data_IF_860140518641
#
_entry.id   IF_860140518641
#
_cell.length_a   1.000
_cell.length_b   1.000
_cell.length_c   1.000
_cell.angle_alpha   90.00
_cell.angle_beta   90.00
_cell.angle_gamma   90.00
#
_symmetry.space_group_name_H-M   'P 1'
#
loop_
_entity.id
_entity.type
_entity.pdbx_description
1 polymer ?
#
# COMPACT_ATOMS: atom_id res chain seq x y z
N UNK A 1 -9.34 9.03 27.51
CA UNK A 1 -8.23 8.00 26.90
C UNK A 1 -8.19 8.67 25.33
N UNK A 2 -7.10 8.79 24.64
CA UNK A 2 -7.11 9.64 23.07
C UNK A 2 -7.51 8.67 22.10
N UNK A 3 -8.44 8.76 21.45
CA UNK A 3 -8.99 8.33 20.09
C UNK A 3 -7.85 7.86 19.27
N UNK A 4 -6.73 8.44 19.12
CA UNK A 4 -5.51 7.75 18.70
C UNK A 4 -5.15 6.73 19.29
N UNK A 5 -5.08 6.23 20.55
CA UNK A 5 -4.91 5.23 21.74
C UNK A 5 -6.02 3.89 21.14
N UNK A 6 -7.11 4.73 21.14
CA UNK A 6 -8.05 3.28 20.45
C UNK A 6 -7.96 3.35 19.39
N UNK A 7 -7.79 3.50 18.40
CA UNK A 7 -7.45 3.26 16.93
C UNK A 7 -6.30 2.47 17.01
N UNK A 8 -5.37 2.49 17.36
CA UNK A 8 -4.33 2.03 17.70
C UNK A 8 -4.60 0.58 17.87
N UNK A 9 -5.18 0.40 19.38
CA UNK A 9 -5.74 -0.84 20.07
C UNK A 9 -6.64 -1.64 18.49
N UNK A 10 -7.55 -1.21 18.28
CA UNK A 10 -7.91 -1.91 16.86
C UNK A 10 -7.57 -2.09 16.04
N UNK A 11 -6.35 -1.63 15.71
CA UNK A 11 -5.43 -2.34 14.50
C UNK A 11 -4.36 -2.95 15.28
N UNK A 12 -4.20 -2.97 16.55
CA UNK A 12 -3.21 -4.66 17.39
C UNK A 12 -4.28 -5.19 17.66
N UNK A 13 -5.45 -5.62 17.14
CA UNK A 13 -6.41 -6.46 17.59
C UNK A 13 -7.02 -6.81 16.34
N UNK A 14 -7.43 -6.40 15.65
CA UNK A 14 -7.93 -6.30 14.26
C UNK A 14 -7.40 -6.47 12.78
N UNK A 15 -5.98 -5.17 12.99
CA UNK A 15 -5.19 -5.20 11.85
C UNK A 15 -4.40 -6.58 11.43
N UNK A 16 -4.23 -6.55 10.40
CA UNK A 16 -3.16 -7.37 9.94
C UNK A 16 -1.32 -6.87 8.72
N UNK A 17 -0.89 -7.14 8.84
CA UNK A 17 0.48 -7.09 8.29
C UNK A 17 0.39 -6.96 7.01
N UNK A 18 0.81 -6.10 6.77
CA UNK A 18 0.79 -5.39 4.70
C UNK A 18 2.30 -5.67 4.15
N UNK A 19 2.52 -5.64 3.13
CA UNK A 19 4.18 -4.44 2.64
C UNK A 19 2.86 -3.27 2.39
N UNK A 20 4.00 -2.17 2.19
CA UNK A 20 3.98 -0.71 2.02
C UNK A 20 5.01 -0.08 1.07
N UNK A 21 4.93 -0.26 -0.07
CA UNK A 21 5.79 -0.05 -1.50
C UNK A 21 5.61 1.34 -1.50
N UNK A 22 7.05 2.26 -1.16
CA UNK A 22 6.36 3.70 -1.39
C UNK A 22 7.73 4.38 -2.21
N UNK A 23 7.67 4.72 -3.13
CA UNK A 23 8.65 5.61 -3.76
C UNK A 23 9.65 6.79 -3.12
N UNK A 24 10.73 6.30 -3.56
CA UNK A 24 12.00 7.44 -2.81
C UNK A 24 12.14 8.48 -4.38
N UNK A 25 13.02 9.04 -3.65
CA UNK A 25 13.49 10.49 -4.72
C UNK A 25 14.61 9.57 -5.68
N UNK A 26 15.17 8.42 -5.65
CA UNK A 26 16.16 7.77 -6.11
C UNK A 26 15.69 7.20 -7.41
N UNK A 27 16.02 7.57 -8.34
CA UNK A 27 15.67 6.98 -9.94
C UNK A 27 16.49 5.91 -9.86
N UNK A 28 15.98 4.97 -10.77
CA UNK A 28 16.16 3.50 -10.96
C UNK A 28 17.14 3.65 -11.98
N UNK A 29 18.18 2.59 -12.17
CA UNK A 29 19.03 2.85 -12.92
C UNK A 29 18.32 2.04 -14.82
N UNK A 30 17.23 1.88 -14.53
CA UNK A 30 16.27 1.52 -15.60
C UNK A 30 15.75 2.78 -16.26
N UNK A 31 15.61 3.37 -15.65
CA UNK A 31 15.40 4.57 -16.11
C UNK A 31 16.11 5.43 -17.17
N UNK A 32 15.77 5.89 -18.48
CA UNK A 32 15.98 6.81 -19.60
C UNK A 32 15.47 8.10 -19.59
N UNK A 33 17.18 8.80 -19.30
CA UNK A 33 16.70 10.39 -18.88
C UNK A 33 16.25 11.14 -20.36
N UNK A 34 16.88 10.22 -21.58
CA UNK A 34 16.35 11.21 -23.09
C UNK A 34 14.87 11.36 -23.24
N UNK A 35 14.83 9.72 -22.73
CA UNK A 35 13.04 9.57 -23.83
C UNK A 35 12.28 9.42 -22.18
N UNK A 36 12.39 9.96 -21.07
CA UNK A 36 11.51 9.90 -19.73
C UNK A 36 10.85 8.51 -19.72
N UNK A 37 11.63 7.92 -20.07
CA UNK A 37 10.75 6.05 -20.36
C UNK A 37 11.52 5.28 -18.90
N UNK A 38 11.12 4.10 -18.77
CA UNK A 38 11.45 3.07 -18.19
C UNK A 38 10.88 1.57 -18.22
N UNK A 39 11.83 1.19 -18.19
CA UNK A 39 11.65 -0.50 -18.26
C UNK A 39 9.81 -0.88 -17.20
N UNK A 40 9.15 -1.00 -18.16
CA UNK A 40 7.55 -1.46 -17.21
C UNK A 40 8.21 -2.99 -16.40
N UNK A 41 9.20 -3.75 -16.80
CA UNK A 41 9.55 -5.38 -16.51
C UNK A 41 10.76 -4.92 -15.30
N UNK A 42 11.14 -3.80 -15.24
CA UNK A 42 12.51 -3.80 -14.22
C UNK A 42 11.93 -3.96 -12.85
N UNK A 43 12.54 -5.67 -12.40
CA UNK A 43 12.95 -5.59 -10.94
C UNK A 43 12.86 -5.14 -10.26
N UNK A 44 13.57 -4.51 -9.97
CA UNK A 44 14.26 -2.72 -8.96
C UNK A 44 13.22 -2.29 -8.72
N UNK A 45 12.30 -1.54 -10.24
CA UNK A 45 11.65 -0.27 -9.48
C UNK A 45 10.03 -0.92 -10.33
N UNK A 46 9.59 -1.82 -10.47
CA UNK A 46 8.39 -2.37 -11.06
C UNK A 46 7.56 -1.12 -11.89
N UNK A 47 8.12 -0.76 -12.50
CA UNK A 47 8.03 0.40 -13.85
C UNK A 47 7.90 1.51 -12.97
N UNK A 48 8.13 1.77 -11.94
CA UNK A 48 7.49 3.04 -11.03
C UNK A 48 8.60 4.24 -11.57
N UNK A 49 9.92 3.93 -12.23
CA UNK A 49 11.19 4.72 -12.30
C UNK A 49 11.95 5.02 -11.33
N UNK A 50 11.19 5.20 -10.19
CA UNK A 50 12.42 5.19 -8.81
C UNK A 50 12.46 3.88 -7.84
N UNK A 51 13.47 3.35 -7.34
CA UNK A 51 13.72 2.76 -6.45
C UNK A 51 12.67 2.88 -5.22
N UNK A 52 12.02 1.88 -4.89
CA UNK A 52 10.83 1.35 -3.69
C UNK A 52 11.37 1.44 -2.49
N UNK A 53 11.11 2.40 -1.45
CA UNK A 53 10.65 1.60 -0.38
C UNK A 53 10.29 0.32 0.25
N UNK A 54 10.16 -0.40 0.84
CA UNK A 54 9.45 -1.22 1.11
C UNK A 54 9.27 -1.11 2.84
N UNK A 55 8.07 -1.24 3.51
CA UNK A 55 7.75 -1.32 4.33
C UNK A 55 6.99 -2.37 5.23
N UNK A 56 6.86 -2.92 6.47
CA UNK A 56 5.92 -3.91 6.82
C UNK A 56 4.92 -2.71 7.71
N UNK A 57 3.74 -2.82 7.25
CA UNK A 57 3.17 -1.87 8.13
C UNK A 57 1.57 -2.94 8.62
N UNK A 58 0.99 -2.43 9.58
CA UNK A 58 -0.07 -2.93 10.05
C UNK A 58 -1.51 -2.11 9.95
N UNK A 59 -2.38 -2.97 9.45
CA UNK A 59 -3.01 -1.99 8.78
C UNK A 59 -4.49 -2.97 8.85
N UNK A 60 -5.81 -2.22 8.78
CA UNK A 60 -7.15 -2.72 9.12
C UNK A 60 -8.10 -2.25 7.33
N UNK A 61 -8.25 -3.71 6.76
CA UNK A 61 -8.83 -3.79 5.33
C UNK A 61 -10.39 -3.92 5.42
N UNK A 62 -10.99 -3.00 4.66
CA UNK A 62 -12.45 -3.20 4.47
C UNK A 62 -13.12 -2.80 3.04
N UNK A 63 -13.46 -3.81 2.46
CA UNK A 63 -14.30 -4.12 0.73
C UNK A 63 -15.31 -3.07 1.13
N UNK A 64 -15.15 -2.45 -0.44
CA UNK A 64 -15.95 -1.07 -0.48
C UNK A 64 -17.48 -1.46 -0.64
N UNK A 65 -17.49 -3.19 -1.23
CA UNK A 65 -18.90 -3.68 -1.38
C UNK A 65 -19.81 -3.69 0.13
N UNK A 66 -19.30 -3.36 1.51
CA UNK A 66 -20.49 -3.00 2.24
C UNK A 66 -21.10 -2.29 2.12
N UNK A 67 -22.30 -2.42 1.85
CA UNK A 67 -23.90 -1.24 2.04
C UNK A 67 -23.42 -0.31 3.21
N UNK A 68 -22.77 0.04 3.80
CA UNK A 68 -22.63 1.02 5.04
C UNK A 68 -22.21 2.36 4.45
N UNK A 69 -21.46 2.31 3.17
CA UNK A 69 -21.02 3.20 2.10
C UNK A 69 -21.98 3.85 1.27
N UNK A 70 -22.99 2.91 1.20
CA UNK A 70 -24.09 3.65 -0.37
C UNK A 70 -24.53 4.81 0.00
N UNK A 71 -24.49 5.46 1.27
CA UNK A 71 -25.06 6.72 1.84
C UNK A 71 -24.20 7.83 1.04
N UNK A 72 -22.34 7.02 1.18
CA UNK A 72 -21.17 8.40 0.72
C UNK A 72 -20.89 8.20 -0.88
N UNK A 73 -21.72 7.07 -1.36
CA UNK A 73 -21.24 6.71 -2.68
C UNK A 73 -21.93 7.85 -3.70
N UNK A 74 -23.29 8.17 -3.17
CA UNK A 74 -23.67 9.03 -3.95
C UNK A 74 -23.27 10.32 -3.70
N UNK A 75 -22.41 11.32 -3.05
CA UNK A 75 -22.03 12.83 -3.35
C UNK A 75 -20.71 12.23 -4.21
N UNK A 76 -20.24 10.65 -4.63
CA UNK A 76 -19.06 10.77 -5.53
C UNK A 76 -19.41 10.16 -7.21
N UNK A 77 -20.71 10.29 -6.99
CA UNK A 77 -21.24 9.73 -8.88
C UNK A 77 -21.46 10.98 -9.67
N UNK A 78 -19.94 11.44 -9.46
CA UNK A 78 -19.93 12.59 -10.78
C UNK A 78 -19.72 11.17 -12.19
N UNK A 79 -20.71 11.42 -12.55
CA UNK A 79 -20.73 10.98 -14.21
C UNK A 79 -19.63 10.23 -15.23
N UNK A 80 -20.41 8.58 -14.86
CA UNK A 80 -19.64 7.56 -15.87
C UNK A 80 -18.34 7.04 -15.47
N UNK A 81 -18.32 7.47 -14.47
CA UNK A 81 -16.88 6.47 -13.28
C UNK A 81 -17.47 5.03 -13.07
N UNK A 82 -17.54 3.95 -13.72
CA UNK A 82 -17.54 3.04 -13.13
C UNK A 82 -16.64 2.87 -11.50
N UNK A 83 -17.13 2.96 -10.73
CA UNK A 83 -16.79 2.46 -9.13
C UNK A 83 -16.32 1.12 -9.62
N UNK A 84 -14.88 0.67 -9.82
CA UNK A 84 -13.82 -0.04 -9.64
C UNK A 84 -14.34 -0.80 -8.63
N UNK A 85 -14.32 -1.85 -7.74
CA UNK A 85 -14.34 -2.37 -6.58
C UNK A 85 -13.08 -2.17 -6.00
N UNK A 86 -12.96 -1.14 -5.59
CA UNK A 86 -11.49 -0.60 -4.38
C UNK A 86 -11.77 -1.22 -3.41
N UNK A 87 -10.24 -1.31 -2.61
CA UNK A 87 -10.33 -1.69 -1.25
C UNK A 87 -10.02 -0.83 -0.25
N UNK A 88 -10.53 -0.33 1.04
CA UNK A 88 -9.75 0.60 1.75
C UNK A 88 -9.21 -0.12 2.69
N UNK A 89 -7.90 0.64 3.15
CA UNK A 89 -6.99 0.71 4.12
C UNK A 89 -7.43 1.70 5.28
N UNK A 90 -7.01 1.24 6.48
CA UNK A 90 -6.96 2.24 7.72
C UNK A 90 -5.74 2.16 8.36
N UNK A 91 -4.52 3.34 8.13
CA UNK A 91 -3.67 3.13 8.09
C UNK A 91 -3.24 4.28 9.91
N UNK A 92 -2.07 4.38 10.56
CA UNK A 92 -1.85 4.56 11.72
C UNK A 92 -1.38 6.12 11.22
N UNK A 93 -1.72 7.16 11.57
CA UNK A 93 -1.49 8.40 11.49
C UNK A 93 0.48 8.63 10.88
N UNK A 94 0.77 7.82 11.54
CA UNK A 94 2.70 8.63 11.68
C UNK A 94 2.76 7.35 10.60
N UNK A 95 2.42 6.46 9.95
CA UNK A 95 2.90 5.91 8.66
C UNK A 95 2.78 7.00 7.24
N UNK A 96 3.68 7.29 6.82
CA UNK A 96 3.52 7.86 5.65
C UNK A 96 2.99 7.08 4.28
N UNK A 97 2.16 7.46 4.26
CA UNK A 97 1.34 6.95 2.78
C UNK A 97 1.07 7.78 1.68
N UNK A 98 1.35 7.95 0.37
CA UNK A 98 1.34 8.84 -0.57
C UNK A 98 0.19 8.27 -1.83
N UNK A 99 -0.07 8.80 -2.30
CA UNK A 99 -0.93 8.77 -3.95
C UNK A 99 0.36 7.86 -4.88
N UNK A 100 -0.23 6.91 -5.90
CA UNK A 100 0.84 5.85 -6.35
C UNK A 100 1.72 4.85 -5.28
N UNK A 101 1.87 4.98 -4.31
CA UNK A 101 2.43 4.33 -3.70
C UNK A 101 1.12 2.82 -3.78
N UNK A 102 2.20 1.80 -3.29
CA UNK A 102 1.40 0.24 -3.31
C UNK A 102 1.40 -0.36 -2.26
N UNK A 103 0.28 -1.60 -2.12
CA UNK A 103 -0.21 -2.02 -0.66
C UNK A 103 0.03 -3.15 -1.78
N UNK A 104 0.87 -4.36 -0.73
CA UNK A 104 0.51 -5.91 -0.97
C UNK A 104 0.28 -6.59 0.53
N UNK A 105 -0.50 -7.40 0.10
CA UNK A 105 -1.13 -8.26 1.54
C UNK A 105 0.38 -9.42 0.88
N UNK A 106 0.27 -10.26 1.88
CA UNK A 106 1.18 -11.30 2.23
C UNK A 106 0.76 -12.10 3.10
N UNK A 107 1.21 -13.34 3.25
CA UNK A 107 0.94 -13.91 4.18
C UNK A 107 2.66 -14.20 5.02
N UNK A 108 2.40 -14.29 6.34
CA UNK A 108 3.30 -14.27 7.05
C UNK A 108 3.56 -15.10 8.23
N UNK A 109 4.94 -15.73 8.46
CA UNK A 109 5.32 -16.85 8.82
C UNK A 109 6.32 -15.99 9.62
N UNK A 110 6.52 -15.44 10.82
CA UNK A 110 6.80 -14.60 11.93
C UNK A 110 7.45 -13.28 11.30
N UNK A 111 8.12 -12.67 11.21
CA UNK A 111 8.33 -11.87 10.02
C UNK A 111 9.02 -12.11 9.19
N UNK A 112 8.62 -13.32 8.53
CA UNK A 112 8.88 -13.34 7.00
C UNK A 112 7.87 -13.64 6.22
N UNK A 113 7.51 -12.84 4.76
CA UNK A 113 6.24 -13.11 4.09
C UNK A 113 6.71 -14.55 3.26
N UNK A 114 6.10 -15.11 2.96
CA UNK A 114 6.04 -16.19 2.55
C UNK A 114 5.35 -16.57 0.76
N UNK A 115 3.69 -15.41 0.83
CA UNK A 115 3.04 -15.89 -0.68
C UNK A 115 3.00 -14.28 -0.74
N UNK A 116 2.80 -14.23 -1.92
CA UNK A 116 1.83 -13.29 -2.94
C UNK A 116 1.23 -13.85 -3.49
N UNK A 117 -0.14 -13.47 -3.42
CA UNK A 117 -1.17 -14.39 -3.91
C UNK A 117 -2.22 -13.52 -4.27
N UNK A 118 -1.76 -12.53 -4.10
CA UNK A 118 -3.34 -11.64 -4.17
C UNK A 118 -2.74 -10.53 -5.14
N UNK A 119 -3.70 -9.41 -5.63
CA UNK A 119 -3.06 -8.42 -6.82
C UNK A 119 -2.02 -7.38 -6.04
N UNK A 120 -1.46 -6.82 -6.70
CA UNK A 120 -1.04 -5.61 -5.93
C UNK A 120 -2.11 -4.39 -5.81
N UNK A 121 -1.99 -3.54 -4.83
CA UNK A 121 -2.83 -2.40 -4.87
C UNK A 121 -2.48 -1.08 -5.06
N UNK A 122 -2.76 -0.18 -5.77
CA UNK A 122 -2.45 1.14 -6.04
C UNK A 122 -2.78 1.76 -5.49
N UNK A 123 -2.79 3.27 -4.28
CA UNK A 123 -3.20 4.28 -3.41
C UNK A 123 -3.50 5.12 -4.95
N UNK A 124 -5.42 5.15 -4.85
CA UNK A 124 -5.40 5.95 -5.18
C UNK A 124 -5.72 7.32 -4.99
N UNK A 125 -6.17 7.70 -3.63
CA UNK A 125 -6.03 8.41 -2.47
C UNK A 125 -6.10 8.34 -1.05
N UNK A 126 -5.67 9.62 -0.04
CA UNK A 126 -5.38 9.04 1.16
C UNK A 126 -5.96 10.07 2.01
N UNK A 127 -6.94 9.76 2.79
CA UNK A 127 -8.02 10.38 3.52
C UNK A 127 -7.67 10.66 4.84
N UNK A 128 -7.29 11.57 5.33
CA UNK A 128 -6.77 11.94 6.77
C UNK A 128 -7.30 12.31 7.93
N UNK A 129 -8.10 11.62 8.34
CA UNK A 129 -9.40 11.71 9.50
C UNK A 129 -8.54 12.47 10.94
N UNK A 130 -8.64 13.74 10.70
CA UNK A 130 -9.08 14.23 12.28
C UNK A 130 -10.05 14.66 12.75
N UNK A 131 -10.10 14.68 13.81
CA UNK A 131 -10.73 14.98 15.44
C UNK A 131 -10.84 16.70 15.91
N UNK A 132 -11.52 16.37 16.74
CA UNK A 132 -11.68 18.04 17.66
C UNK A 132 -10.77 18.66 17.19
N UNK A 133 -9.51 19.00 17.90
CA UNK A 133 -8.30 18.83 18.01
C UNK A 133 -7.25 20.06 16.26
N UNK A 134 -7.96 18.99 15.31
CA UNK A 134 -7.55 19.21 14.46
C UNK A 134 -6.35 18.12 14.09
N UNK A 135 -5.90 17.29 15.14
CA UNK A 135 -5.01 16.39 15.38
C UNK A 135 -5.41 15.30 14.12
N UNK A 136 -4.45 14.30 13.62
CA UNK A 136 -4.93 12.99 12.55
C UNK A 136 -4.57 12.27 12.88
N UNK A 137 -6.10 11.26 13.53
CA UNK A 137 -6.12 10.23 14.40
C UNK A 137 -5.28 8.95 13.47
N UNK A 138 -6.13 9.33 12.06
CA UNK A 138 -5.65 7.70 11.18
C UNK A 138 -5.91 8.18 9.74
N UNK A 139 -5.66 7.45 8.97
CA UNK A 139 -5.51 7.91 7.49
C UNK A 139 -6.33 6.58 6.65
N UNK A 140 -7.60 6.67 6.15
CA UNK A 140 -8.55 6.01 5.27
C UNK A 140 -7.75 6.37 3.36
N UNK A 141 -7.25 4.71 3.14
CA UNK A 141 -6.58 4.84 1.99
C UNK A 141 -7.34 3.86 1.25
N UNK A 142 -7.33 5.03 -0.23
CA UNK A 142 -7.97 4.31 -1.22
C UNK A 142 -7.29 3.50 -2.28
N UNK A 143 -7.73 2.22 -2.58
CA UNK A 143 -6.90 1.43 -3.34
C UNK A 143 -7.69 1.21 -4.78
N UNK A 144 -6.68 0.66 -5.78
CA UNK A 144 -7.02 0.15 -6.61
C UNK A 144 -6.34 -0.93 -7.31
N UNK A 145 -7.03 -1.89 -7.86
CA UNK A 145 -6.03 -2.97 -8.61
C UNK A 145 -5.00 -2.44 -9.66
N UNK A 146 -3.98 -3.10 -9.52
CA UNK A 146 -2.59 -2.57 -10.27
C UNK A 146 -2.41 -3.77 -11.13
N UNK A 147 -3.06 -3.71 -12.01
CA UNK A 147 -2.10 -5.10 -12.94
C UNK A 147 -0.63 -4.60 -13.24
N UNK A 148 -0.21 -6.11 -12.75
CA UNK A 148 1.36 -6.17 -12.59
C UNK A 148 1.99 -7.17 -13.70
N UNK A 149 2.57 -6.57 -14.90
CA UNK A 149 3.05 -7.44 -16.12
C UNK A 149 3.25 -8.62 -15.30
N UNK A 150 4.07 -9.22 -14.30
CA UNK A 150 4.91 -10.04 -13.55
C UNK A 150 3.98 -10.64 -12.10
N UNK A 151 4.29 -12.03 -11.84
CA UNK A 151 4.28 -12.01 -10.78
C UNK A 151 5.06 -11.56 -9.52
N UNK A 152 4.91 -11.45 -8.67
CA UNK A 152 5.83 -10.88 -7.43
C UNK A 152 5.57 -12.28 -6.77
N UNK A 153 6.22 -13.16 -6.98
CA UNK A 153 6.65 -14.62 -6.23
C UNK A 153 7.17 -14.12 -4.85
N UNK A 154 8.39 -13.73 -4.64
CA UNK A 154 9.40 -13.95 -4.25
C UNK A 154 9.64 -12.83 -3.17
N UNK A 155 9.79 -12.73 -1.94
CA UNK A 155 10.09 -11.69 -1.22
C UNK A 155 11.19 -12.09 -0.50
N UNK A 156 12.23 -11.19 -0.15
CA UNK A 156 13.35 -11.43 0.34
C UNK A 156 13.42 -10.46 1.25
N UNK A 157 14.35 -10.73 2.67
CA UNK A 157 14.64 -9.81 3.37
C UNK A 157 15.76 -9.86 4.03
N UNK A 158 16.35 -8.78 4.29
CA UNK A 158 17.38 -8.48 4.35
C UNK A 158 18.00 -7.94 5.82
N UNK A 159 18.51 -8.14 6.96
CA UNK A 159 18.94 -7.50 7.90
C UNK A 159 20.07 -6.86 7.69
N UNK A 160 20.13 -5.65 8.23
CA UNK A 160 21.60 -4.69 8.17
C UNK A 160 21.35 -3.46 9.30
N UNK A 161 21.97 -3.73 10.08
CA UNK A 161 21.94 -2.78 10.96
C UNK A 161 20.73 -2.95 11.92
N UNK A 162 20.16 -3.66 12.81
CA UNK A 162 19.02 -3.92 13.20
C UNK A 162 18.05 -3.57 12.67
N UNK A 163 18.31 -3.92 10.68
CA UNK A 163 16.52 -3.23 10.36
C UNK A 163 16.34 -3.81 9.10
N UNK A 164 15.33 -4.37 9.17
CA UNK A 164 14.43 -5.14 8.11
C UNK A 164 14.55 -4.39 6.96
N UNK A 165 14.93 -5.00 6.23
CA UNK A 165 14.56 -4.87 4.40
C UNK A 165 13.70 -5.40 4.04
N UNK A 166 12.89 -5.20 2.92
CA UNK A 166 12.42 -6.06 2.20
C UNK A 166 12.58 -5.80 0.77
N UNK A 167 12.95 -6.65 -0.09
CA UNK A 167 12.75 -6.61 -1.40
C UNK A 167 12.15 -7.43 -2.77
N UNK A 168 11.46 -6.87 -3.50
CA UNK A 168 10.72 -8.04 -3.92
C UNK A 168 11.81 -8.55 -4.98
N UNK A 169 11.77 -9.94 -5.33
CA UNK A 169 12.63 -10.93 -6.86
C UNK A 169 11.14 -11.60 -7.93
N UNK A 170 11.86 -12.00 -8.63
CA UNK A 170 11.06 -13.03 -9.62
C UNK A 170 11.40 -14.20 -9.39
N UNK A 171 10.37 -14.87 -8.58
CA UNK A 171 10.61 -16.29 -8.24
C UNK A 171 11.35 -16.94 -9.41
N UNK A 172 12.04 -18.06 -9.24
CA UNK A 172 12.75 -19.10 -9.71
C UNK A 172 11.70 -19.87 -10.65
N UNK A 173 11.74 -19.96 -11.48
CA UNK A 173 10.59 -21.10 -12.29
C UNK A 173 11.63 -22.35 -12.18
#
# INVERSE_FOLDING_TARGET
MSLKNEFDNILKQYGHDVLLISQTKIRCTCYNALTGSTDRKCPYCFGTSYIPKITKEITREEDSNISSSLSMISDFQTFGEMIVTGRYYFFKNDVEVKANDLILDVDWKGNRPIHVGRPVLKVSHVDRKRFINGEVVFQKVYTKTQPILRDIRAINIINRHNKTYYYLSEGDN
#
